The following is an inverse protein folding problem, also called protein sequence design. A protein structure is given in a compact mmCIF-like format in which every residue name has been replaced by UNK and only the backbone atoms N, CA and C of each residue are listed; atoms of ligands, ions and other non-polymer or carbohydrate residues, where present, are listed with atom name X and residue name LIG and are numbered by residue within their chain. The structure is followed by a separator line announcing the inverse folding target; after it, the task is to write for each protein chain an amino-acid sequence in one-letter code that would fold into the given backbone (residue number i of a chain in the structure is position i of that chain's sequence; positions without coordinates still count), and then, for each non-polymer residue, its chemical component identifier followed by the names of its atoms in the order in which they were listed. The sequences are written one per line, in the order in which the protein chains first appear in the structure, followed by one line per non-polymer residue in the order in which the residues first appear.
data_IF_075922908937
#
_entry.id   IF_075922908937
#
_cell.length_a   1.000
_cell.length_b   1.000
_cell.length_c   1.000
_cell.angle_alpha   90.00
_cell.angle_beta   90.00
_cell.angle_gamma   90.00
#
_symmetry.space_group_name_H-M   'P 1'
#
loop_
_entity.id
_entity.type
_entity.pdbx_description
1 polymer ?
#
# COMPACT_ATOMS: atom_id res chain seq x y z
N UNK A 1 -13.14 -11.83 54.34
CA UNK A 1 -11.78 -12.37 54.01
C UNK A 1 -11.97 -12.65 52.72
N UNK A 2 -10.44 -12.33 51.80
CA UNK A 2 -10.79 -12.03 50.40
C UNK A 2 -10.45 -13.40 49.83
N UNK A 3 -10.79 -13.23 48.74
CA UNK A 3 -10.42 -13.45 47.19
C UNK A 3 -11.43 -12.75 46.09
N UNK A 4 -10.62 -11.81 45.55
CA UNK A 4 -11.18 -11.45 44.18
C UNK A 4 -10.36 -11.52 43.18
N UNK A 5 -11.02 -11.89 42.02
CA UNK A 5 -10.84 -12.34 40.73
C UNK A 5 -11.53 -11.69 39.72
N UNK A 6 -11.24 -10.43 39.44
CA UNK A 6 -11.56 -9.63 38.09
C UNK A 6 -10.65 -10.43 36.64
N UNK A 7 -11.72 -10.72 35.81
CA UNK A 7 -10.81 -11.26 34.69
C UNK A 7 -11.70 -10.88 33.26
N UNK A 8 -11.46 -9.51 33.16
CA UNK A 8 -11.97 -8.64 31.58
C UNK A 8 -11.63 -9.55 30.62
N UNK A 9 -11.95 -9.64 29.36
CA UNK A 9 -11.83 -9.69 27.92
C UNK A 9 -10.33 -10.50 27.61
N UNK A 10 -10.62 -11.04 26.37
CA UNK A 10 -10.11 -10.65 25.50
C UNK A 10 -10.26 -11.78 24.09
N UNK A 11 -11.02 -11.09 23.38
CA UNK A 11 -11.61 -11.92 21.86
C UNK A 11 -10.34 -11.86 20.99
N UNK A 12 -9.93 -13.00 20.76
CA UNK A 12 -8.98 -13.71 20.18
C UNK A 12 -9.34 -13.49 18.53
N UNK A 13 -9.00 -12.42 18.32
CA UNK A 13 -9.12 -12.50 16.36
C UNK A 13 -7.97 -13.25 15.96
N UNK A 14 -8.11 -14.65 15.52
CA UNK A 14 -7.07 -15.23 15.47
C UNK A 14 -6.91 -14.42 13.98
N UNK A 15 -5.33 -14.25 13.94
CA UNK A 15 -4.88 -13.54 13.22
C UNK A 15 -4.41 -14.75 11.37
N UNK A 16 -4.52 -14.21 10.34
CA UNK A 16 -3.90 -14.45 9.28
C UNK A 16 -3.16 -13.70 9.49
N UNK A 17 -1.57 -13.66 9.14
CA UNK A 17 -0.14 -13.42 9.25
C UNK A 17 -0.23 -12.81 8.23
N UNK A 18 -1.08 -12.06 7.90
CA UNK A 18 -0.81 -10.88 6.24
C UNK A 18 0.65 -11.04 6.54
N UNK A 19 2.04 -11.19 6.43
CA UNK A 19 2.76 -10.84 5.90
C UNK A 19 3.25 -9.39 5.38
N UNK A 20 3.14 -8.41 6.07
CA UNK A 20 3.72 -7.15 5.52
C UNK A 20 4.66 -7.24 4.48
N UNK A 21 4.38 -6.55 3.78
CA UNK A 21 5.20 -6.62 2.89
C UNK A 21 6.33 -5.49 3.15
N UNK A 22 7.11 -6.09 4.03
CA UNK A 22 8.12 -4.58 4.49
C UNK A 22 9.38 -4.88 5.07
N UNK A 23 10.35 -4.27 4.66
CA UNK A 23 11.90 -4.74 5.09
C UNK A 23 11.89 -4.16 6.44
N UNK A 24 11.58 -3.16 7.42
CA UNK A 24 11.20 -2.26 8.40
C UNK A 24 11.51 -3.72 9.56
N UNK A 25 12.17 -3.71 10.57
CA UNK A 25 12.18 -3.76 12.37
C UNK A 25 11.19 -4.31 12.75
N UNK A 26 9.65 -4.18 12.50
CA UNK A 26 8.59 -4.10 13.18
C UNK A 26 7.36 -3.77 12.58
N UNK A 27 6.24 -4.77 12.28
CA UNK A 27 5.16 -3.87 11.91
C UNK A 27 4.43 -2.51 12.36
N UNK A 28 4.20 -2.53 13.34
CA UNK A 28 4.12 -0.86 14.47
C UNK A 28 4.67 0.07 13.53
N UNK A 29 6.16 0.23 13.24
CA UNK A 29 6.95 1.17 12.43
C UNK A 29 6.38 1.55 11.35
N UNK A 30 5.78 -0.33 10.58
CA UNK A 30 5.13 0.18 9.25
C UNK A 30 3.90 0.86 8.90
N UNK A 31 2.95 0.26 9.89
CA UNK A 31 2.15 1.38 9.87
C UNK A 31 1.55 2.34 10.39
N UNK A 32 2.56 3.05 11.27
CA UNK A 32 2.87 4.21 11.18
C UNK A 32 3.32 4.92 10.51
N UNK A 33 4.29 4.68 9.45
CA UNK A 33 4.42 5.24 8.10
C UNK A 33 3.49 5.28 7.49
N UNK A 34 2.36 4.37 7.36
CA UNK A 34 1.29 4.14 6.29
C UNK A 34 0.44 5.36 7.07
N UNK A 35 -0.08 5.12 7.64
CA UNK A 35 -1.50 6.16 8.46
C UNK A 35 -0.84 7.74 8.63
N UNK A 36 0.58 7.83 8.83
CA UNK A 36 0.93 9.01 8.93
C UNK A 36 1.16 9.74 7.64
N UNK A 37 2.22 9.07 6.67
CA UNK A 37 2.13 10.04 5.46
C UNK A 37 1.85 9.44 4.23
N UNK A 38 1.30 8.29 3.88
CA UNK A 38 1.00 7.31 2.64
C UNK A 38 -0.49 7.56 2.68
N UNK A 39 -1.40 6.91 3.64
CA UNK A 39 -2.72 7.15 3.51
C UNK A 39 -3.60 8.24 3.21
N UNK A 40 -3.24 9.51 3.72
CA UNK A 40 -3.56 10.38 3.69
C UNK A 40 -3.29 11.05 2.54
N UNK A 41 -2.82 10.76 1.75
CA UNK A 41 -2.20 11.13 0.52
C UNK A 41 -2.32 10.50 -0.75
N UNK A 42 -2.45 9.79 -0.82
CA UNK A 42 -3.15 8.06 -1.24
C UNK A 42 -4.86 8.60 -1.87
N UNK A 43 -4.29 8.85 -3.73
CA UNK A 43 -5.69 9.21 -4.23
C UNK A 43 -6.90 7.78 -3.89
N UNK A 44 -7.92 8.57 -4.25
CA UNK A 44 -9.34 7.83 -3.94
C UNK A 44 -9.11 6.80 -4.70
N UNK A 45 -8.79 6.59 -6.18
CA UNK A 45 -8.83 5.94 -6.99
C UNK A 45 -7.62 4.84 -6.73
N UNK A 46 -6.49 5.13 -6.51
CA UNK A 46 -5.44 4.49 -6.06
C UNK A 46 -6.21 3.33 -4.70
N UNK A 47 -6.48 4.00 -3.84
CA UNK A 47 -7.34 3.35 -2.51
C UNK A 47 -8.37 2.25 -2.74
N UNK A 48 -9.14 2.96 -4.16
CA UNK A 48 -9.95 1.75 -4.39
C UNK A 48 -9.35 0.19 -5.17
N UNK A 49 -8.44 0.91 -6.31
CA UNK A 49 -7.95 -0.41 -6.76
C UNK A 49 -6.90 -1.35 -5.98
N UNK A 50 -6.23 -0.83 -4.68
CA UNK A 50 -6.00 -1.31 -3.38
C UNK A 50 -6.98 -2.55 -3.10
N UNK A 51 -7.83 -1.85 -2.76
CA UNK A 51 -8.97 -2.71 -1.86
C UNK A 51 -9.32 -3.81 -2.82
N UNK A 52 -9.89 -3.12 -3.82
CA UNK A 52 -10.28 -4.47 -5.21
C UNK A 52 -9.28 -5.52 -5.21
N UNK A 53 -7.90 -4.82 -5.37
CA UNK A 53 -6.32 -6.32 -5.11
C UNK A 53 -6.66 -6.85 -4.07
N UNK A 54 -6.92 -6.45 -2.79
CA UNK A 54 -6.43 -7.56 -1.71
C UNK A 54 -7.70 -8.69 -1.85
N UNK A 55 -8.52 -8.72 -2.36
CA UNK A 55 -9.50 -9.86 -2.71
C UNK A 55 -8.95 -10.62 -3.86
N UNK A 56 -7.82 -10.43 -4.58
CA UNK A 56 -7.24 -11.33 -5.35
C UNK A 56 -6.60 -12.39 -5.12
N UNK A 57 -6.51 -13.65 -5.72
CA UNK A 57 -6.06 -14.61 -4.71
C UNK A 57 -4.69 -14.76 -4.81
N UNK A 58 -3.68 -13.71 -5.76
CA UNK A 58 -2.23 -13.34 -5.49
C UNK A 58 -2.54 -12.03 -5.09
N UNK A 59 -3.04 -11.38 -4.50
CA UNK A 59 -2.32 -10.37 -3.82
C UNK A 59 -1.88 -9.76 -3.23
N UNK A 60 -0.82 -10.67 -2.93
CA UNK A 60 0.77 -10.66 -2.57
C UNK A 60 1.51 -10.03 -3.90
N UNK A 61 0.58 -10.27 -5.26
CA UNK A 61 1.97 -9.50 -6.01
C UNK A 61 1.85 -7.96 -6.41
N UNK A 62 0.53 -7.35 -5.80
CA UNK A 62 0.66 -6.07 -5.66
C UNK A 62 1.76 -4.95 -5.04
N UNK A 63 2.14 -4.02 -5.86
CA UNK A 63 3.20 -3.06 -4.84
C UNK A 63 2.41 -2.35 -3.47
N UNK A 64 3.50 -2.17 -2.70
CA UNK A 64 3.14 -1.22 -1.45
C UNK A 64 2.55 -0.25 -1.46
N UNK A 65 2.01 0.66 -0.48
CA UNK A 65 1.46 1.87 -1.00
C UNK A 65 2.60 2.99 -0.41
N UNK A 66 3.79 2.47 0.11
CA UNK A 66 4.67 3.22 0.60
C UNK A 66 5.62 3.33 -0.56
N UNK A 67 5.84 1.75 -1.51
CA UNK A 67 6.67 1.78 -2.55
C UNK A 67 6.20 3.24 -4.22
N UNK A 68 4.46 2.74 -3.76
CA UNK A 68 3.92 3.32 -5.43
C UNK A 68 3.80 4.77 -4.24
N UNK A 69 4.05 5.51 -3.66
CA UNK A 69 3.89 6.97 -3.10
C UNK A 69 5.57 7.29 -3.72
N UNK A 70 6.89 6.64 -3.38
CA UNK A 70 8.21 7.34 -3.63
C UNK A 70 8.07 6.96 -5.25
N UNK A 71 7.07 6.17 -6.32
CA UNK A 71 7.35 5.78 -7.51
C UNK A 71 6.63 7.15 -8.55
N UNK A 72 5.96 7.48 -7.86
CA UNK A 72 5.43 8.63 -7.93
C UNK A 72 6.04 9.91 -7.59
N UNK A 73 6.26 10.09 -6.56
CA UNK A 73 7.76 11.07 -6.29
C UNK A 73 8.97 11.12 -7.14
N UNK A 74 9.84 9.57 -7.47
CA UNK A 74 10.61 9.77 -8.70
C UNK A 74 10.07 10.43 -9.76
N UNK A 75 8.79 9.90 -10.42
CA UNK A 75 8.13 10.73 -11.47
C UNK A 75 8.87 12.00 -11.83
N UNK A 76 7.82 12.48 -10.72
CA UNK A 76 7.30 13.82 -10.81
C UNK A 76 9.32 14.80 -10.64
N UNK A 77 10.01 14.03 -9.71
CA UNK A 77 11.36 14.54 -9.50
C UNK A 77 12.09 14.92 -10.51
N UNK A 78 12.03 13.65 -11.79
CA UNK A 78 12.37 13.65 -13.13
C UNK A 78 11.79 14.02 -14.09
N UNK A 79 10.63 14.76 -13.85
CA UNK A 79 10.02 15.07 -14.62
C UNK A 79 9.55 14.62 -16.11
N UNK A 80 9.25 13.34 -15.35
CA UNK A 80 9.38 11.88 -16.98
C UNK A 80 8.19 11.86 -17.28
N UNK A 81 8.06 11.81 -18.48
CA UNK A 81 6.65 12.11 -19.77
C UNK A 81 6.35 10.79 -20.49
N UNK A 82 7.85 9.48 -20.50
CA UNK A 82 7.48 8.44 -21.12
C UNK A 82 7.63 7.47 -20.40
N UNK A 83 7.04 6.62 -19.54
CA UNK A 83 7.11 5.28 -18.67
C UNK A 83 7.16 3.87 -19.23
N UNK A 84 8.14 2.79 -19.02
CA UNK A 84 7.66 1.73 -19.45
C UNK A 84 7.33 0.90 -18.01
N UNK A 85 6.34 0.17 -18.09
CA UNK A 85 5.93 -0.96 -16.76
C UNK A 85 5.96 -2.57 -17.49
N UNK A 86 7.06 -3.22 -16.91
CA UNK A 86 7.04 -4.60 -17.56
C UNK A 86 6.66 -5.45 -16.28
N UNK A 87 5.22 -5.80 -16.07
CA UNK A 87 5.07 -6.62 -15.12
C UNK A 87 3.80 -5.71 -13.82
N UNK A 88 2.35 -5.79 -15.07
CA UNK A 88 1.77 -5.27 -14.75
C UNK A 88 0.75 -5.22 -13.47
N UNK A 89 0.39 -6.83 -13.09
CA UNK A 89 -1.11 -7.57 -12.23
C UNK A 89 -1.75 -6.68 -12.17
N UNK A 90 -2.42 -5.99 -10.94
CA UNK A 90 -3.93 -5.17 -11.22
C UNK A 90 -3.56 -3.98 -11.87
N UNK A 91 -2.55 -3.47 -11.49
CA UNK A 91 -2.53 -2.17 -12.20
C UNK A 91 -2.09 -0.91 -11.07
N UNK A 92 -2.10 -1.37 -10.13
CA UNK A 92 -1.65 -0.15 -8.93
C UNK A 92 -0.48 0.62 -9.21
N UNK A 93 0.52 0.04 -9.38
CA UNK A 93 1.81 0.71 -9.71
C UNK A 93 1.93 1.77 -10.93
N UNK A 94 0.49 0.72 -12.13
CA UNK A 94 0.63 1.68 -13.07
C UNK A 94 -0.45 2.78 -13.11
N UNK A 95 -0.93 2.67 -12.06
CA UNK A 95 -2.55 3.59 -11.91
C UNK A 95 -1.54 4.90 -11.55
N UNK A 96 -0.55 4.72 -10.75
CA UNK A 96 0.57 5.54 -9.60
C UNK A 96 1.19 6.17 -10.96
N UNK A 97 1.91 5.53 -11.53
CA UNK A 97 2.83 5.96 -12.86
C UNK A 97 1.98 7.07 -13.69
N UNK A 98 0.89 6.34 -14.23
CA UNK A 98 -0.20 7.55 -15.04
C UNK A 98 -0.23 8.70 -14.02
N UNK A 99 -0.97 8.65 -12.88
CA UNK A 99 -1.44 9.96 -12.31
C UNK A 99 -0.11 10.78 -11.81
N UNK A 100 1.03 10.34 -11.55
CA UNK A 100 2.25 11.20 -11.56
C UNK A 100 3.02 11.94 -12.88
N UNK A 101 2.51 11.17 -13.91
CA UNK A 101 2.74 11.66 -15.68
C UNK A 101 2.21 12.66 -15.62
N UNK A 102 3.08 13.86 -16.42
CA UNK A 102 1.65 15.34 -17.37
C UNK A 102 0.56 14.66 -17.44
N UNK A 103 -0.47 15.55 -18.41
CA UNK A 103 -1.34 15.16 -18.48
C UNK A 103 -1.42 14.60 -20.24
N UNK A 104 0.06 15.24 -20.89
CA UNK A 104 0.25 14.39 -22.21
C UNK A 104 1.64 13.14 -22.24
N UNK A 105 1.72 12.45 -20.85
CA UNK A 105 2.92 11.30 -20.66
C UNK A 105 2.19 10.25 -20.99
N UNK A 106 2.95 9.11 -21.45
CA UNK A 106 2.76 7.76 -21.59
C UNK A 106 2.98 6.83 -21.15
N UNK A 107 1.93 5.97 -21.16
CA UNK A 107 2.66 4.37 -20.37
C UNK A 107 2.77 3.69 -21.46
N UNK A 108 3.94 2.89 -21.36
CA UNK A 108 4.02 1.56 -22.13
C UNK A 108 3.99 0.50 -21.18
N UNK A 109 3.05 -0.49 -21.25
CA UNK A 109 2.87 -1.73 -20.31
C UNK A 109 2.20 -3.05 -21.09
#
# INVERSE_FOLDING_TARGET
MASAGAGEGKETAAGSSLHSKTLLKSQPLYQYILESTVFPREPDCLRELRVATATHPMAGMAASPDEVQLLQLLIEILGAKNAIEVGVFTGYSLLATALALPDDGKVSA
#
